data_IF_065623409159
#
_entry.id   IF_065623409159
#
_cell.length_a   1.000
_cell.length_b   1.000
_cell.length_c   1.000
_cell.angle_alpha   90.00
_cell.angle_beta   90.00
_cell.angle_gamma   90.00
#
_symmetry.space_group_name_H-M   'P 1'
#
loop_
_entity.id
_entity.type
_entity.pdbx_description
1 polymer ?
#
# COMPACT_ATOMS: atom_id res chain seq x y z
N UNK A 1 38.79 -31.01 11.19
CA UNK A 1 37.99 -31.20 11.77
C UNK A 1 37.44 -29.33 11.29
N UNK A 2 36.54 -29.45 10.17
CA UNK A 2 36.36 -28.36 9.63
C UNK A 2 34.81 -28.76 8.60
N UNK A 3 34.35 -29.66 9.26
CA UNK A 3 32.78 -30.49 8.38
C UNK A 3 31.92 -30.59 9.73
N UNK A 4 32.29 -30.44 11.06
CA UNK A 4 31.24 -30.13 11.78
C UNK A 4 30.40 -29.32 12.59
N UNK A 5 31.12 -27.99 12.46
CA UNK A 5 30.72 -26.74 12.81
C UNK A 5 29.15 -26.41 11.90
N UNK A 6 28.78 -27.15 10.55
CA UNK A 6 28.10 -26.64 9.75
C UNK A 6 26.81 -27.38 10.25
N UNK A 7 26.50 -28.53 11.01
CA UNK A 7 25.10 -28.59 11.54
C UNK A 7 24.14 -28.05 13.05
N UNK A 8 25.06 -26.86 13.18
CA UNK A 8 24.41 -26.26 14.24
C UNK A 8 23.61 -24.70 13.76
N UNK A 9 24.30 -24.17 12.74
CA UNK A 9 23.39 -23.54 12.39
C UNK A 9 22.23 -23.39 11.56
N UNK A 10 21.62 -24.66 11.46
CA UNK A 10 20.32 -25.02 10.48
C UNK A 10 19.57 -25.36 11.16
N UNK A 11 19.64 -25.23 13.15
CA UNK A 11 18.37 -25.34 13.98
C UNK A 11 18.19 -24.06 14.88
N UNK A 12 18.39 -23.24 14.17
CA UNK A 12 18.10 -21.45 14.08
C UNK A 12 16.99 -20.78 13.49
N UNK A 13 16.80 -21.45 12.73
CA UNK A 13 15.87 -21.42 11.41
C UNK A 13 14.39 -21.31 11.80
N UNK A 14 13.86 -22.19 12.64
CA UNK A 14 12.66 -22.19 13.05
C UNK A 14 12.06 -21.47 14.17
N UNK A 15 11.80 -20.35 14.17
CA UNK A 15 10.64 -19.69 14.51
C UNK A 15 11.16 -18.23 13.36
N UNK A 16 10.54 -18.25 12.50
CA UNK A 16 9.62 -17.41 11.55
C UNK A 16 8.20 -17.29 12.12
N UNK A 17 7.75 -16.51 13.20
CA UNK A 17 6.38 -15.88 13.30
C UNK A 17 6.20 -15.17 12.14
N UNK A 18 5.08 -15.46 11.96
CA UNK A 18 4.77 -14.43 10.81
C UNK A 18 3.76 -13.39 11.47
N UNK A 19 4.21 -12.23 11.36
CA UNK A 19 3.70 -11.11 11.84
C UNK A 19 2.76 -11.15 10.79
N UNK A 20 1.28 -11.34 11.70
CA UNK A 20 0.11 -11.16 10.77
C UNK A 20 -0.05 -9.87 11.23
N UNK A 21 -0.17 -9.00 10.87
CA UNK A 21 -0.73 -7.22 10.86
C UNK A 21 -1.95 -7.64 10.36
N UNK A 22 -3.12 -7.62 11.58
CA UNK A 22 -4.68 -8.38 11.40
C UNK A 22 -5.42 -6.71 11.38
N UNK A 23 -6.10 -6.75 10.42
CA UNK A 23 -6.78 -5.76 9.67
C UNK A 23 -7.94 -5.73 10.84
N UNK A 24 -8.52 -5.39 11.67
CA UNK A 24 -9.84 -5.41 12.28
C UNK A 24 -10.73 -5.04 11.70
N UNK A 25 -11.16 -4.88 10.92
CA UNK A 25 -12.89 -4.35 10.64
C UNK A 25 -13.54 -4.46 11.98
N UNK A 26 -14.91 -3.54 11.73
CA UNK A 26 -16.28 -3.84 12.91
C UNK A 26 -16.71 -5.30 12.55
N UNK A 27 -17.18 -5.44 13.50
CA UNK A 27 -18.26 -7.10 13.33
C UNK A 27 -19.09 -6.25 12.87
N UNK A 28 -19.73 -7.25 12.24
CA UNK A 28 -20.87 -7.23 11.09
C UNK A 28 -21.21 -5.92 10.21
N UNK A 29 -19.92 -5.74 9.62
CA UNK A 29 -20.03 -4.59 8.66
C UNK A 29 -19.92 -5.36 7.17
N UNK A 30 -20.60 -5.90 6.04
CA UNK A 30 -20.15 -6.41 4.58
C UNK A 30 -20.29 -5.54 4.05
N UNK A 31 -19.54 -5.29 3.24
CA UNK A 31 -19.32 -4.60 1.93
C UNK A 31 -19.73 -5.40 0.20
N UNK A 32 -20.36 -4.95 -0.39
CA UNK A 32 -20.23 -5.60 -1.94
C UNK A 32 -19.17 -5.35 -3.10
N UNK A 33 -18.33 -4.69 -2.41
CA UNK A 33 -17.21 -4.90 -3.38
C UNK A 33 -15.96 -4.12 -2.54
N UNK A 34 -15.03 -4.50 -2.82
CA UNK A 34 -13.16 -4.44 -2.32
C UNK A 34 -12.35 -3.76 -2.98
N UNK A 35 -12.24 -2.00 -3.24
CA UNK A 35 -11.55 -1.44 -4.38
C UNK A 35 -10.19 -0.92 -3.88
N UNK A 36 -9.24 -1.65 -4.26
CA UNK A 36 -8.02 -1.35 -3.70
C UNK A 36 -7.19 -0.37 -4.64
N UNK A 37 -6.72 0.78 -4.10
CA UNK A 37 -5.48 1.55 -4.60
C UNK A 37 -4.13 1.22 -3.67
N UNK A 38 -2.51 1.92 -4.25
CA UNK A 38 -1.65 1.72 -3.71
C UNK A 38 -0.61 1.00 -4.05
N UNK A 39 -0.03 0.60 -3.44
CA UNK A 39 1.82 0.30 -3.70
C UNK A 39 1.48 -1.38 -3.53
N UNK A 40 3.29 -1.93 -3.03
CA UNK A 40 3.31 -2.76 -3.15
C UNK A 40 3.24 -3.79 -1.95
N UNK A 41 1.99 -3.07 -0.37
CA UNK A 41 1.97 -3.34 0.55
C UNK A 41 0.45 -4.54 0.12
N UNK A 42 -0.28 -4.27 -0.98
CA UNK A 42 -1.66 -4.87 -1.76
C UNK A 42 -1.08 -4.88 -3.26
N UNK A 43 -0.54 -4.91 -3.53
CA UNK A 43 -0.17 -5.96 -5.22
C UNK A 43 -0.13 -6.81 -4.72
N UNK A 44 -1.05 -7.52 -5.83
CA UNK A 44 -1.03 -8.80 -6.43
C UNK A 44 -0.66 -9.51 -7.24
N UNK A 45 0.45 -8.48 -7.85
CA UNK A 45 1.15 -8.77 -8.96
C UNK A 45 1.21 -7.95 -10.48
N UNK A 46 0.69 -6.66 -10.00
CA UNK A 46 0.87 -5.41 -11.09
C UNK A 46 1.16 -5.42 -11.76
N UNK A 47 2.68 -5.08 -11.33
CA UNK A 47 4.17 -4.49 -12.18
C UNK A 47 4.43 -5.84 -12.32
N UNK A 48 4.07 -7.05 -12.82
CA UNK A 48 4.69 -8.18 -13.85
C UNK A 48 4.02 -8.14 -15.13
N UNK A 49 2.77 -6.73 -15.04
CA UNK A 49 2.03 -6.20 -16.73
C UNK A 49 2.69 -5.11 -17.17
N UNK A 50 3.22 -4.43 -16.47
CA UNK A 50 4.15 -3.26 -16.52
C UNK A 50 5.26 -3.40 -17.35
N UNK A 51 5.36 -2.39 -18.48
CA UNK A 51 6.59 -2.51 -19.82
C UNK A 51 7.71 -2.18 -19.11
N UNK A 52 8.27 -2.35 -19.30
CA UNK A 52 10.28 -1.63 -18.50
C UNK A 52 10.14 -1.40 -17.14
N UNK A 53 9.22 -1.85 -16.11
CA UNK A 53 9.50 -2.27 -14.83
C UNK A 53 10.73 -2.70 -14.62
N UNK A 54 11.11 -2.35 -13.22
CA UNK A 54 12.01 -3.39 -12.61
C UNK A 54 12.01 -3.46 -11.24
N UNK A 55 10.76 -3.09 -10.99
CA UNK A 55 10.08 -3.10 -8.98
C UNK A 55 8.72 -4.61 -9.69
N UNK A 56 9.55 -5.88 -10.19
CA UNK A 56 8.95 -7.13 -10.12
C UNK A 56 9.26 -7.84 -9.05
N UNK A 57 8.32 -8.77 -8.25
CA UNK A 57 8.42 -10.08 -7.45
C UNK A 57 8.24 -11.12 -8.00
N UNK A 58 8.54 -11.51 -9.51
CA UNK A 58 8.47 -13.24 -10.23
C UNK A 58 9.34 -13.29 -9.98
N UNK A 59 10.02 -13.76 -9.26
CA UNK A 59 11.68 -14.66 -9.01
C UNK A 59 11.78 -14.32 -7.72
N UNK A 60 12.60 -15.68 -7.13
CA UNK A 60 13.08 -16.04 -5.85
C UNK A 60 13.51 -14.87 -5.24
N UNK A 61 13.43 -14.46 -3.99
CA UNK A 61 13.18 -15.83 -2.93
C UNK A 61 11.19 -15.22 -2.71
N UNK A 62 10.66 -14.24 -3.51
CA UNK A 62 9.60 -14.37 -3.43
C UNK A 62 8.50 -15.49 -3.73
N UNK A 63 7.33 -15.40 -2.98
CA UNK A 63 6.37 -16.32 -3.37
C UNK A 63 6.95 -17.80 -2.42
N UNK A 64 8.34 -17.91 -1.84
CA UNK A 64 8.35 -19.05 -1.22
C UNK A 64 7.35 -19.91 -0.42
N UNK A 65 6.74 -19.12 0.45
CA UNK A 65 5.65 -19.75 1.30
C UNK A 65 3.79 -20.21 0.72
N UNK A 66 4.04 -19.85 -0.99
CA UNK A 66 2.90 -20.44 -1.59
C UNK A 66 3.48 -21.81 -2.33
N UNK A 67 2.65 -22.51 -2.05
CA UNK A 67 2.15 -24.11 -2.84
C UNK A 67 3.05 -23.92 -4.13
N UNK A 68 4.48 -24.61 -3.70
CA UNK A 68 5.66 -24.93 -5.08
C UNK A 68 6.52 -23.98 -4.68
N UNK A 69 6.30 -22.81 -3.27
CA UNK A 69 7.81 -21.98 -3.89
C UNK A 69 7.79 -21.17 -4.83
N UNK A 70 6.44 -21.17 -5.70
CA UNK A 70 5.96 -20.15 -7.04
C UNK A 70 6.21 -18.37 -7.06
N UNK A 71 6.65 -17.85 -7.16
CA UNK A 71 6.98 -16.53 -7.41
C UNK A 71 5.93 -16.14 -7.77
N UNK A 72 4.69 -15.20 -7.33
CA UNK A 72 3.35 -14.47 -8.02
C UNK A 72 3.50 -12.88 -8.48
N UNK A 73 4.75 -12.18 -8.40
CA UNK A 73 4.82 -11.02 -8.36
C UNK A 73 4.56 -10.02 -7.12
N UNK A 74 4.00 -10.70 -6.01
CA UNK A 74 3.47 -10.36 -4.51
C UNK A 74 4.98 -9.88 -3.89
N UNK A 75 5.04 -8.63 -3.28
CA UNK A 75 6.05 -8.56 -2.61
C UNK A 75 6.15 -8.85 -1.19
N UNK A 76 5.83 -10.21 -1.01
CA UNK A 76 5.93 -11.19 0.32
C UNK A 76 6.08 -12.38 -0.79
N UNK A 77 6.59 -12.83 0.91
CA UNK A 77 6.94 -15.03 0.50
C UNK A 77 5.64 -15.48 0.69
N UNK A 78 4.42 -14.75 0.29
CA UNK A 78 3.39 -15.45 0.20
C UNK A 78 2.55 -14.39 0.05
N UNK A 79 0.84 -14.58 0.86
CA UNK A 79 -0.07 -13.95 0.79
C UNK A 79 0.42 -12.52 1.15
N UNK A 80 -0.01 -11.16 0.43
CA UNK A 80 -0.38 -9.78 1.10
C UNK A 80 -2.17 -9.34 2.10
N UNK A 81 -1.83 -8.42 2.74
CA UNK A 81 -3.14 -7.87 3.05
C UNK A 81 -4.36 -8.20 1.98
N UNK A 82 -4.04 -7.34 1.05
CA UNK A 82 -5.08 -7.67 -0.05
C UNK A 82 -5.78 -9.02 -0.37
N UNK A 83 -5.22 -10.67 -0.27
CA UNK A 83 -5.43 -11.79 -0.13
C UNK A 83 -6.93 -12.11 0.38
N UNK A 84 -6.00 -11.57 2.04
CA UNK A 84 -6.66 -11.79 3.14
C UNK A 84 -8.82 -10.91 3.45
N UNK A 85 -8.35 -9.73 2.75
CA UNK A 85 -9.76 -9.54 2.50
C UNK A 85 -10.49 -9.79 1.14
N UNK A 86 -9.85 -11.18 0.17
CA UNK A 86 -10.54 -11.31 -0.38
C UNK A 86 -9.77 -10.79 -1.81
N UNK A 87 -9.52 -10.80 -2.83
CA UNK A 87 -8.71 -9.75 -3.47
C UNK A 87 -9.52 -10.14 -4.96
N UNK A 88 -10.55 -9.30 -4.75
CA UNK A 88 -11.16 -9.11 -6.61
C UNK A 88 -10.60 -9.51 -7.74
N UNK A 89 -10.69 -10.49 -8.70
CA UNK A 89 -9.80 -10.95 -10.04
C UNK A 89 -10.70 -9.96 -10.95
N UNK A 90 -9.45 -10.07 -11.83
CA UNK A 90 -9.94 -9.18 -13.23
C UNK A 90 -11.63 -9.95 -13.90
N UNK A 91 -11.77 -10.97 -13.60
CA UNK A 91 -12.79 -11.43 -14.48
C UNK A 91 -14.08 -10.57 -14.88
N UNK A 92 -14.93 -11.05 -15.73
CA UNK A 92 -16.04 -9.99 -15.33
C UNK A 92 -17.49 -10.52 -14.62
N UNK A 93 -16.82 -11.80 -14.12
CA UNK A 93 -18.04 -12.08 -12.90
C UNK A 93 -17.66 -11.59 -11.64
N UNK A 94 -16.16 -11.16 -11.36
CA UNK A 94 -15.89 -10.92 -10.34
C UNK A 94 -15.45 -9.49 -10.08
N UNK A 95 -15.85 -8.30 -11.03
CA UNK A 95 -15.98 -7.08 -10.94
C UNK A 95 -17.39 -6.82 -9.95
N UNK A 96 -18.09 -7.31 -9.80
CA UNK A 96 -18.85 -6.96 -8.82
C UNK A 96 -18.40 -6.83 -7.50
N UNK A 97 -17.11 -7.61 -7.36
CA UNK A 97 -16.54 -8.12 -6.01
C UNK A 97 -15.63 -6.50 -5.62
N UNK A 98 -15.26 -5.93 -7.38
CA UNK A 98 -14.24 -4.69 -6.66
C UNK A 98 -12.83 -4.90 -7.44
N UNK A 99 -11.76 -4.55 -7.58
CA UNK A 99 -10.85 -4.91 -8.39
C UNK A 99 -9.51 -4.04 -7.28
N UNK A 100 -8.30 -4.46 -7.39
CA UNK A 100 -7.11 -4.49 -7.22
C UNK A 100 -6.35 -3.61 -8.51
N UNK A 101 -6.36 -2.18 -7.71
CA UNK A 101 -5.42 -1.32 -9.19
C UNK A 101 -3.70 -1.18 -8.64
N UNK A 102 -3.33 -1.74 -7.30
CA UNK A 102 -2.12 -1.56 -6.57
C UNK A 102 -0.88 -1.98 -7.43
N UNK A 103 0.27 -0.81 -7.46
CA UNK A 103 1.48 -1.15 -8.36
C UNK A 103 2.32 -0.90 -7.06
N UNK A 104 2.96 -1.98 -7.15
CA UNK A 104 4.62 -1.90 -6.47
C UNK A 104 5.18 -0.94 -6.30
N UNK A 105 5.56 0.11 -5.36
CA UNK A 105 6.54 1.02 -5.65
C UNK A 105 6.08 2.17 -5.76
N UNK A 106 4.58 2.49 -6.29
CA UNK A 106 3.72 3.93 -6.66
C UNK A 106 3.37 4.63 -5.03
N UNK A 107 3.65 5.97 -5.52
CA UNK A 107 3.54 6.82 -3.89
C UNK A 107 2.27 8.20 -4.47
N UNK A 108 1.66 9.03 -3.31
CA UNK A 108 1.30 10.23 -4.10
C UNK A 108 2.15 10.93 -4.72
N UNK A 109 3.48 11.37 -4.47
CA UNK A 109 4.37 12.09 -5.45
C UNK A 109 4.40 11.65 -6.86
N UNK A 110 3.88 11.93 -7.64
CA UNK A 110 3.96 11.23 -8.86
C UNK A 110 5.66 11.02 -9.52
N UNK A 111 6.65 11.78 -8.77
CA UNK A 111 8.16 11.86 -9.35
C UNK A 111 8.06 10.27 -8.47
N UNK A 112 7.84 9.75 -7.48
CA UNK A 112 8.27 8.60 -6.84
C UNK A 112 7.48 7.16 -7.90
N UNK A 113 6.76 7.34 -8.33
CA UNK A 113 6.43 6.07 -9.48
C UNK A 113 6.71 6.04 -10.46
N UNK A 114 7.40 7.52 -11.16
CA UNK A 114 7.79 8.14 -12.74
C UNK A 114 9.61 7.09 -12.28
N UNK A 115 9.88 7.54 -11.24
CA UNK A 115 11.66 6.87 -10.83
C UNK A 115 11.50 5.50 -10.96
N UNK A 116 10.57 4.99 -10.99
CA UNK A 116 11.15 3.67 -11.13
C UNK A 116 9.67 3.02 -12.21
N UNK A 117 8.86 3.50 -13.13
CA UNK A 117 8.21 3.13 -13.83
C UNK A 117 7.30 2.02 -13.67
N UNK A 118 6.16 2.35 -12.67
CA UNK A 118 5.28 1.61 -12.01
C UNK A 118 4.09 2.54 -11.80
N UNK A 119 2.80 1.84 -12.38
CA UNK A 119 1.23 2.54 -12.39
C UNK A 119 1.54 3.75 -11.48
N UNK A 120 1.44 4.53 -11.53
CA UNK A 120 1.27 5.72 -10.75
C UNK A 120 -0.28 5.98 -10.36
N UNK A 121 -0.37 6.65 -8.61
CA UNK A 121 -1.89 6.69 -8.82
C UNK A 121 -2.70 7.31 -9.36
N UNK A 122 -2.73 8.59 -10.34
CA UNK A 122 -3.70 8.59 -10.86
C UNK A 122 -3.98 7.98 -12.18
N UNK A 123 -2.60 7.11 -12.64
CA UNK A 123 -3.11 5.59 -13.38
C UNK A 123 -3.70 5.14 -13.05
N UNK A 124 -3.71 4.91 -11.58
CA UNK A 124 -4.74 4.02 -11.19
C UNK A 124 -6.38 4.28 -11.25
N UNK A 125 -6.62 5.49 -10.93
CA UNK A 125 -7.44 6.53 -10.56
C UNK A 125 -8.43 5.96 -12.54
N UNK A 126 -7.52 6.66 -13.08
CA UNK A 126 -7.98 5.80 -14.66
C UNK A 126 -8.40 4.47 -15.36
N UNK A 127 -8.21 4.13 -14.77
CA UNK A 127 -8.10 2.40 -14.36
C UNK A 127 -9.10 1.96 -14.13
N UNK A 128 -9.29 2.67 -12.94
CA UNK A 128 -10.83 2.77 -11.93
C UNK A 128 -11.97 3.03 -12.98
N UNK A 129 -11.67 4.35 -13.68
CA UNK A 129 -13.13 4.75 -14.19
C UNK A 129 -13.24 4.13 -15.23
N UNK A 130 -12.35 3.19 -16.32
CA UNK A 130 -12.69 2.15 -16.87
C UNK A 130 -13.33 0.85 -16.34
N UNK A 131 -13.13 0.82 -15.30
CA UNK A 131 -13.71 -0.42 -14.86
C UNK A 131 -15.36 0.07 -13.95
N UNK A 132 -15.43 1.38 -13.88
CA UNK A 132 -16.70 1.75 -13.80
C UNK A 132 -17.44 1.80 -14.86
N UNK A 133 -17.47 2.41 -16.13
CA UNK A 133 -17.80 1.89 -17.05
C UNK A 133 -18.18 0.76 -17.74
N UNK A 134 -17.08 -0.09 -17.32
CA UNK A 134 -17.19 -1.73 -17.78
C UNK A 134 -18.42 -2.47 -16.79
N UNK A 135 -18.25 -1.93 -15.68
CA UNK A 135 -19.91 -2.06 -14.33
C UNK A 135 -20.88 -1.64 -15.09
N UNK A 136 -21.14 -0.41 -15.60
CA UNK A 136 -22.16 0.36 -16.04
C UNK A 136 -22.78 -0.71 -17.29
N UNK A 137 -21.93 -0.67 -18.06
CA UNK A 137 -21.81 -1.38 -19.20
C UNK A 137 -22.96 -3.12 -18.93
N UNK A 138 -22.19 -3.92 -18.34
CA UNK A 138 -21.92 -5.26 -18.07
C UNK A 138 -23.57 -5.44 -17.41
N UNK A 139 -23.55 -4.65 -16.11
CA UNK A 139 -24.43 -4.63 -15.20
C UNK A 139 -25.43 -3.39 -15.00
N UNK A 140 -25.91 -2.67 -15.68
CA UNK A 140 -26.20 -1.46 -15.74
C UNK A 140 -25.97 -0.26 -14.34
N UNK A 141 -26.75 1.11 -14.71
CA UNK A 141 -26.29 2.46 -13.67
C UNK A 141 -26.84 1.54 -12.30
N UNK A 142 -28.13 1.45 -12.12
CA UNK A 142 -28.38 0.87 -10.54
C UNK A 142 -27.44 -0.07 -9.77
N UNK A 143 -27.17 -1.02 -10.48
CA UNK A 143 -25.98 -1.88 -9.67
C UNK A 143 -24.51 -1.14 -9.92
N UNK A 144 -24.37 -0.52 -10.52
CA UNK A 144 -22.90 -0.02 -10.54
C UNK A 144 -23.25 1.10 -9.41
N UNK A 145 -24.05 2.13 -9.27
CA UNK A 145 -24.13 2.66 -8.44
C UNK A 145 -24.01 2.32 -6.75
N UNK A 146 -25.05 0.79 -6.48
CA UNK A 146 -24.87 0.18 -5.54
C UNK A 146 -23.27 -0.11 -5.25
N UNK A 147 -22.72 -0.91 -5.97
CA UNK A 147 -21.17 -0.86 -5.83
C UNK A 147 -20.60 0.00 -5.41
N UNK A 148 -20.50 1.00 -6.24
CA UNK A 148 -19.53 2.55 -6.25
C UNK A 148 -19.96 3.37 -4.76
N UNK A 149 -21.52 3.07 -4.10
CA UNK A 149 -21.87 3.63 -3.01
C UNK A 149 -21.58 3.20 -1.66
N UNK A 150 -21.48 1.61 -1.67
CA UNK A 150 -21.07 0.69 -0.68
C UNK A 150 -20.10 -0.27 -0.42
N UNK A 151 -19.46 -0.17 -1.77
CA UNK A 151 -18.10 -0.71 -1.81
C UNK A 151 -17.23 -0.12 -0.75
N UNK A 152 -16.54 -0.97 -0.24
CA UNK A 152 -15.26 -0.21 0.70
C UNK A 152 -13.90 -0.35 -0.43
N UNK A 153 -13.51 1.42 -0.23
CA UNK A 153 -12.11 1.65 -0.66
C UNK A 153 -10.95 1.75 0.23
N UNK A 154 -9.56 1.32 -0.47
CA UNK A 154 -8.85 1.36 0.75
C UNK A 154 -7.21 1.99 -0.42
N UNK A 155 -6.96 2.87 -0.11
CA UNK A 155 -5.81 3.65 -0.57
C UNK A 155 -4.05 2.87 0.67
N UNK A 156 -3.27 2.78 -0.43
CA UNK A 156 -1.77 2.71 0.65
C UNK A 156 -0.61 2.93 -0.39
N UNK A 157 -0.30 4.05 -0.31
CA UNK A 157 0.58 4.60 -0.98
C UNK A 157 1.59 5.54 -0.30
N UNK A 158 1.76 6.19 0.60
CA UNK A 158 3.01 6.96 1.46
C UNK A 158 3.72 6.34 1.51
N UNK A 159 4.21 5.13 1.90
CA UNK A 159 5.74 4.72 2.12
C UNK A 159 6.63 5.44 1.09
N UNK A 160 6.22 5.10 -0.18
CA UNK A 160 7.80 4.92 -1.24
C UNK A 160 7.92 6.52 -1.33
N UNK A 161 7.24 7.29 -1.09
CA UNK A 161 7.23 8.89 -1.27
C UNK A 161 7.97 9.55 -0.28
N UNK A 162 7.87 9.26 1.31
CA UNK A 162 9.18 9.09 2.23
C UNK A 162 10.03 8.59 2.22
N UNK A 163 10.21 6.98 2.04
CA UNK A 163 11.48 5.87 2.64
C UNK A 163 12.00 6.38 1.16
N UNK A 164 11.66 6.57 -0.14
CA UNK A 164 12.38 6.41 -1.06
C UNK A 164 12.98 7.65 -1.99
N UNK A 165 11.72 8.40 -2.18
CA UNK A 165 11.92 9.76 -2.92
C UNK A 165 12.38 10.76 -2.37
N UNK A 166 12.04 11.32 -0.81
CA UNK A 166 12.75 11.79 -0.18
C UNK A 166 14.01 11.21 0.20
N UNK A 167 13.62 10.53 1.42
CA UNK A 167 15.26 10.08 2.43
C UNK A 167 15.80 9.14 1.23
N UNK A 168 16.22 7.90 0.47
CA UNK A 168 16.86 7.13 0.04
C UNK A 168 17.47 7.70 -1.36
N UNK A 169 16.56 8.23 -2.19
CA UNK A 169 17.32 9.17 -3.54
C UNK A 169 17.52 10.25 -3.24
N UNK A 170 17.26 11.43 -2.13
CA UNK A 170 17.17 12.80 -1.86
C UNK A 170 17.04 13.47 -3.56
N UNK A 171 16.06 12.89 -3.75
CA UNK A 171 15.50 13.75 -5.06
C UNK A 171 14.28 14.75 -5.15
N UNK A 172 14.05 14.76 -3.55
CA UNK A 172 12.70 16.06 -3.07
C UNK A 172 13.81 16.65 -2.54
N UNK A 173 14.83 16.51 -1.99
CA UNK A 173 15.11 17.31 -0.85
C UNK A 173 16.28 18.70 -1.00
N UNK A 174 16.17 18.80 -2.28
CA UNK A 174 16.42 20.14 -2.76
C UNK A 174 15.30 21.08 -2.74
N UNK A 175 14.27 20.78 -2.72
CA UNK A 175 12.79 21.21 -2.94
C UNK A 175 11.78 21.64 -2.08
N UNK A 176 12.21 20.48 -1.01
CA UNK A 176 11.28 20.36 0.01
C UNK A 176 12.38 20.05 1.09
N UNK A 177 11.88 20.62 2.26
CA UNK A 177 12.15 20.50 3.87
C UNK A 177 10.75 19.22 4.02
N UNK A 178 11.42 18.48 5.25
CA UNK A 178 10.22 17.10 5.45
C UNK A 178 9.20 17.99 5.86
N UNK A 179 8.44 19.45 6.55
CA UNK A 179 7.28 19.58 6.45
C UNK A 179 6.39 20.10 5.45
N UNK A 180 7.25 21.14 4.56
CA UNK A 180 6.81 20.77 3.17
C UNK A 180 6.33 19.91 2.02
N UNK A 181 7.22 19.08 2.51
CA UNK A 181 7.29 17.60 1.60
C UNK A 181 6.03 16.61 2.04
N UNK A 182 5.70 16.76 3.24
CA UNK A 182 4.41 16.31 4.02
C UNK A 182 3.36 17.10 3.79
N UNK A 183 3.33 18.57 3.73
CA UNK A 183 2.36 19.40 3.16
C UNK A 183 1.81 18.66 1.63
N UNK A 184 2.64 18.84 1.08
CA UNK A 184 2.49 18.75 -0.59
C UNK A 184 2.05 17.29 -0.41
N UNK A 185 2.24 15.90 0.33
CA UNK A 185 1.88 14.76 0.18
C UNK A 185 0.09 14.72 0.54
N UNK A 186 -0.17 15.19 1.72
CA UNK A 186 -1.24 15.13 2.20
C UNK A 186 -1.79 16.20 0.93
N UNK A 187 -1.92 16.90 0.75
CA UNK A 187 -2.05 17.66 -0.65
C UNK A 187 -2.89 16.67 -1.82
N UNK A 188 -1.98 16.00 -2.21
CA UNK A 188 -2.15 14.78 -3.60
C UNK A 188 -2.88 13.94 -2.85
N UNK A 189 -2.66 13.39 -1.62
CA UNK A 189 -4.03 12.57 -0.88
C UNK A 189 -5.50 13.05 -0.76
N UNK A 190 -5.46 14.46 -0.43
CA UNK A 190 -6.70 14.87 -0.64
C UNK A 190 -7.26 15.15 -1.50
N UNK A 191 -6.50 15.78 -2.86
CA UNK A 191 -7.54 15.55 -3.87
C UNK A 191 -7.81 14.30 -4.67
N UNK A 192 -6.95 13.13 -4.27
CA UNK A 192 -7.31 12.04 -4.39
C UNK A 192 -8.72 11.22 -3.96
N UNK A 193 -8.67 11.54 -2.43
CA UNK A 193 -10.02 10.97 -2.11
C UNK A 193 -11.23 12.15 -2.64
N UNK A 194 -11.07 13.24 -3.11
CA UNK A 194 -12.62 13.65 -3.54
C UNK A 194 -12.65 13.19 -4.64
N UNK A 195 -12.00 13.40 -5.44
CA UNK A 195 -11.83 12.49 -6.90
C UNK A 195 -12.12 11.09 -6.76
N UNK A 196 -11.80 9.99 -6.20
CA UNK A 196 -13.03 9.37 -5.29
C UNK A 196 -14.08 9.45 -5.01
N UNK A 197 -14.36 10.55 -4.57
CA UNK A 197 -15.98 10.88 -3.97
C UNK A 197 -16.71 11.79 -5.37
N UNK A 198 -15.97 12.35 -6.03
CA UNK A 198 -16.68 12.38 -7.32
C UNK A 198 -17.31 10.93 -7.90
N UNK A 199 -15.91 10.55 -7.96
CA UNK A 199 -16.68 9.23 -8.81
C UNK A 199 -17.66 8.12 -8.46
N UNK A 200 -17.98 8.52 -7.52
CA UNK A 200 -19.61 8.05 -6.93
C UNK A 200 -18.66 7.08 -5.18
N UNK A 201 -18.00 7.00 -5.28
CA UNK A 201 -17.30 5.95 -3.52
C UNK A 201 -18.02 6.44 -2.39
N UNK A 202 -17.68 6.10 -1.55
CA UNK A 202 -18.23 6.93 -0.28
C UNK A 202 -17.61 6.32 0.91
N UNK A 203 -17.14 4.83 1.04
CA UNK A 203 -16.53 5.00 2.19
C UNK A 203 -15.07 4.08 1.58
N UNK A 204 -14.28 5.10 2.08
CA UNK A 204 -12.79 5.36 1.66
C UNK A 204 -11.69 5.06 3.26
N UNK A 205 -10.96 4.10 3.44
CA UNK A 205 -10.00 4.02 4.18
C UNK A 205 -8.43 4.28 3.76
N UNK A 206 -7.88 5.28 4.51
CA UNK A 206 -6.48 6.09 4.01
C UNK A 206 -5.84 5.69 4.79
N UNK A 207 -4.71 4.90 3.90
CA UNK A 207 -3.48 4.49 4.94
C UNK A 207 -2.63 5.39 5.23
N UNK A 208 -2.37 5.77 6.77
CA UNK A 208 -0.62 6.29 7.13
C UNK A 208 0.01 5.73 6.63
N UNK A 209 1.42 6.19 7.06
CA UNK A 209 2.61 5.40 7.09
C UNK A 209 3.23 5.01 8.05
N UNK A 210 3.82 3.55 8.11
CA UNK A 210 3.93 2.85 9.40
C UNK A 210 5.37 3.47 9.96
N UNK A 211 5.91 3.30 10.94
CA UNK A 211 7.47 3.32 11.11
C UNK A 211 8.45 3.46 10.23
N UNK A 212 8.67 4.49 9.11
CA UNK A 212 9.49 3.84 7.86
C UNK A 212 11.23 3.30 8.58
N UNK A 213 11.59 4.55 9.34
CA UNK A 213 12.80 4.44 10.21
C UNK A 213 13.39 3.18 10.30
N UNK A 214 12.25 2.20 10.64
CA UNK A 214 12.56 0.92 11.14
C UNK A 214 12.65 0.02 10.14
N UNK A 215 12.35 0.22 9.06
CA UNK A 215 12.39 -0.86 8.14
C UNK A 215 13.34 -0.74 7.67
N UNK A 216 13.85 -2.86 7.45
CA UNK A 216 15.09 -3.48 6.79
C UNK A 216 16.22 -2.24 5.72
N UNK A 217 15.09 -2.20 4.94
CA UNK A 217 16.18 -1.55 3.89
C UNK A 217 16.76 0.05 4.77
N UNK A 218 16.22 1.15 5.20
CA UNK A 218 16.23 2.26 5.51
C UNK A 218 17.42 2.28 6.78
N UNK A 219 16.72 0.79 7.60
CA UNK A 219 18.04 0.58 8.77
C UNK A 219 19.37 0.17 8.18
N UNK A 220 19.13 -0.59 6.81
CA UNK A 220 20.36 -0.84 6.10
C UNK A 220 21.49 0.34 5.71
N UNK A 221 20.78 1.03 4.98
CA UNK A 221 21.38 2.62 4.45
C UNK A 221 21.43 3.51 5.26
N UNK A 222 20.93 3.66 6.68
CA UNK A 222 20.87 4.82 7.30
C UNK A 222 20.89 4.30 8.78
N UNK A 223 21.07 3.40 9.47
CA UNK A 223 21.02 3.07 11.32
C UNK A 223 22.65 3.04 11.21
N UNK A 224 23.71 3.03 10.83
CA UNK A 224 24.66 2.86 11.35
C UNK A 224 25.16 0.82 10.87
N UNK A 225 26.13 0.65 11.71
CA UNK A 225 26.42 -0.47 11.54
C UNK A 225 26.14 -1.44 12.08
N UNK A 226 24.77 -0.91 13.58
CA UNK A 226 23.45 -1.93 14.22
C UNK A 226 22.75 -1.42 13.84
N UNK A 227 22.91 -1.43 12.44
CA UNK A 227 21.41 -0.81 11.67
C UNK A 227 19.97 -0.93 13.06
N UNK A 228 20.06 0.44 13.61
CA UNK A 228 19.29 0.73 14.39
C UNK A 228 18.06 1.66 13.82
N UNK A 229 16.88 1.55 14.14
CA UNK A 229 15.82 2.46 13.48
C UNK A 229 16.14 4.33 13.40
N UNK A 230 16.36 4.91 12.17
CA UNK A 230 16.50 5.94 12.24
C UNK A 230 15.08 7.45 12.43
N UNK A 231 15.45 7.76 13.85
CA UNK A 231 14.23 8.35 14.53
C UNK A 231 13.77 9.65 13.32
N UNK A 232 15.05 10.25 12.89
CA UNK A 232 14.33 11.46 11.77
C UNK A 232 12.91 11.00 10.78
N UNK A 233 13.58 9.50 9.95
CA UNK A 233 12.50 8.98 9.28
C UNK A 233 11.05 9.06 9.96
N UNK A 234 11.02 8.46 11.17
CA UNK A 234 10.04 7.80 11.58
C UNK A 234 9.17 9.15 12.03
N UNK A 235 10.21 10.48 12.46
CA UNK A 235 9.47 11.51 12.70
C UNK A 235 8.91 12.16 11.33
N UNK A 236 8.93 11.84 10.37
CA UNK A 236 8.98 12.40 9.19
C UNK A 236 7.22 11.53 8.88
N UNK A 237 7.23 10.56 9.06
CA UNK A 237 6.04 9.49 8.82
C UNK A 237 5.16 9.58 9.91
N UNK A 238 5.10 9.97 11.47
CA UNK A 238 4.88 10.74 12.05
C UNK A 238 3.89 12.15 12.14
N UNK A 239 4.99 12.91 11.58
CA UNK A 239 4.32 14.27 11.04
C UNK A 239 3.35 13.94 9.69
N UNK A 240 3.24 13.33 8.68
CA UNK A 240 2.73 12.88 7.70
C UNK A 240 1.09 12.50 8.66
N UNK A 241 1.20 11.52 9.02
CA UNK A 241 -0.19 10.68 9.60
C UNK A 241 -0.42 11.98 10.44
N UNK A 242 -0.12 12.86 11.46
CA UNK A 242 -1.08 13.90 12.25
C UNK A 242 -1.40 15.26 11.14
N UNK A 243 -0.84 15.06 10.27
CA UNK A 243 -1.86 16.30 9.21
C UNK A 243 -2.34 15.50 7.98
N UNK A 244 -2.48 13.96 8.14
CA UNK A 244 -3.58 13.21 6.90
C UNK A 244 -4.50 12.96 8.19
N UNK A 245 -4.50 12.73 9.39
CA UNK A 245 -5.66 12.74 10.18
C UNK A 245 -6.36 14.41 10.23
N UNK A 246 -5.87 14.78 10.09
CA UNK A 246 -6.48 16.58 10.31
C UNK A 246 -7.30 16.25 8.55
N UNK A 247 -6.48 16.05 7.84
CA UNK A 247 -7.40 16.46 6.78
C UNK A 247 -8.45 15.43 6.64
N UNK A 248 -8.47 14.67 6.97
CA UNK A 248 -9.13 13.87 6.37
C UNK A 248 -10.51 13.82 7.49
N UNK A 249 -10.31 14.47 8.65
CA UNK A 249 -11.21 14.59 9.42
C UNK A 249 -12.08 15.93 8.65
N UNK A 250 -11.60 16.57 8.01
CA UNK A 250 -11.74 17.91 7.53
C UNK A 250 -12.68 17.56 6.23
N UNK A 251 -12.61 16.88 5.38
CA UNK A 251 -12.94 15.89 4.45
C UNK A 251 -14.44 15.34 4.87
N UNK A 252 -14.27 14.80 5.80
CA UNK A 252 -15.61 13.98 6.27
C UNK A 252 -16.44 15.05 6.70
N UNK A 253 -16.28 16.20 6.75
CA UNK A 253 -17.17 16.97 7.18
C UNK A 253 -17.59 17.77 5.87
N UNK A 254 -16.64 17.97 5.12
CA UNK A 254 -16.89 18.84 3.85
C UNK A 254 -17.70 17.84 2.67
N UNK A 255 -17.65 16.17 2.95
CA UNK A 255 -18.28 15.69 1.92
C UNK A 255 -19.31 14.45 2.16
N UNK A 256 -20.38 15.21 2.15
CA UNK A 256 -21.55 14.77 2.75
C UNK A 256 -21.44 13.04 2.18
N UNK A 257 -22.30 12.22 2.95
CA UNK A 257 -22.51 10.50 3.18
C UNK A 257 -21.07 10.16 2.76
N UNK A 258 -20.00 10.51 2.83
CA UNK A 258 -19.01 9.99 2.67
C UNK A 258 -18.83 9.30 4.07
N UNK A 259 -17.76 8.35 4.28
CA UNK A 259 -17.12 7.92 5.66
C UNK A 259 -15.21 7.68 5.28
N UNK A 260 -14.65 8.78 5.09
CA UNK A 260 -13.15 8.80 5.19
C UNK A 260 -12.46 8.16 6.50
N UNK A 261 -11.89 7.21 6.93
CA UNK A 261 -11.18 7.08 7.73
C UNK A 261 -9.77 6.83 7.80
N UNK A 262 -8.78 7.43 8.51
CA UNK A 262 -7.36 6.95 8.49
C UNK A 262 -7.47 5.75 9.28
N UNK A 263 -6.43 5.07 8.67
CA UNK A 263 -5.64 3.41 9.21
C UNK A 263 -4.66 3.78 9.36
N UNK A 264 -3.88 3.68 10.08
CA UNK A 264 -2.80 3.73 10.80
C UNK A 264 -2.02 2.00 10.86
N UNK A 265 -0.94 1.96 10.12
CA UNK A 265 0.27 0.47 10.24
C UNK A 265 0.57 0.99 11.57
N UNK A 266 -0.05 -0.04 12.01
CA UNK A 266 1.44 0.05 13.62
C UNK A 266 2.32 -1.25 13.89
N UNK A 267 3.47 -0.50 14.75
CA UNK A 267 4.49 -1.41 14.96
C UNK A 267 4.58 -2.32 14.82
N UNK A 268 3.75 -3.36 15.03
CA UNK A 268 3.70 -4.85 15.89
C UNK A 268 4.31 -5.94 14.76
N UNK A 269 5.00 -5.34 13.84
CA UNK A 269 5.79 -6.27 12.55
C UNK A 269 7.17 -5.70 13.03
N UNK A 270 7.70 -4.34 13.58
CA UNK A 270 9.20 -4.40 13.81
C UNK A 270 10.02 -4.20 14.82
N UNK A 271 8.76 -4.46 16.04
CA UNK A 271 9.38 -4.24 17.88
C UNK A 271 9.12 -6.02 18.20
N UNK A 272 10.18 -6.40 17.67
CA UNK A 272 10.41 -7.79 17.46
C UNK A 272 11.96 -8.52 16.56
N UNK A 273 13.30 -8.08 17.38
CA UNK A 273 14.85 -8.87 17.87
C UNK A 273 15.33 -7.92 17.82
N UNK A 274 16.05 -8.22 18.95
CA UNK A 274 17.91 -7.81 19.11
C UNK A 274 18.91 -8.35 18.35
#
# INVERSE_FOLDING_TARGET
MELQRMVLVVCCVLSLSAAEGVIKLPDNETFPALILFGDSIIDTGTNNYVANTLVTCDFPPYGRDFMGGTPTGRFSNGKVPSDFLGTPRSQPSDLLNGVNFASGGTGYDPLTAHLVSVVSLPEQLEQFKKYSENLKGNFGESKTNFILSKGLVLVVSSSNDIANTYFATGARKLQYDIPSYTDMLVQTASSFVKELYESGLRRIGVFGAPPLGCLPFLRTLFGGLQRICVEEINMASKLFNSKLSSELQNLNQSLPQAKVDLKLMTEDAAAQEP
#
